data_IF_869960570081
#
_entry.id   IF_869960570081
#
_cell.length_a   1.000
_cell.length_b   1.000
_cell.length_c   1.000
_cell.angle_alpha   90.00
_cell.angle_beta   90.00
_cell.angle_gamma   90.00
#
_symmetry.space_group_name_H-M   'P 1'
#
loop_
_entity.id
_entity.type
_entity.pdbx_description
1 polymer ?
#
# COMPACT_ATOMS: atom_id res chain seq x y z
N UNK A 1 -1.68 10.31 8.68
CA UNK A 1 -1.30 10.17 7.36
C UNK A 1 -1.15 9.02 6.76
N UNK A 2 -1.35 8.28 5.26
CA UNK A 2 -1.46 7.53 4.79
C UNK A 2 -0.16 7.01 4.61
N UNK A 3 0.56 6.25 4.63
CA UNK A 3 1.93 5.35 3.78
C UNK A 3 3.28 6.48 4.24
N UNK A 4 3.05 6.74 5.37
CA UNK A 4 4.70 7.45 5.89
C UNK A 4 5.94 6.92 5.86
N UNK A 5 6.77 7.44 4.54
CA UNK A 5 7.96 6.50 5.52
C UNK A 5 8.67 6.78 6.68
N UNK A 6 9.25 6.11 7.45
CA UNK A 6 9.41 5.91 8.67
C UNK A 6 10.93 4.88 9.21
N UNK A 7 11.26 5.24 9.71
CA UNK A 7 12.48 4.47 10.82
C UNK A 7 12.24 3.82 12.28
N UNK A 8 12.47 2.67 12.32
CA UNK A 8 12.60 2.30 13.75
C UNK A 8 12.72 2.85 14.73
N UNK A 9 13.73 4.03 14.83
CA UNK A 9 14.78 4.76 15.47
C UNK A 9 13.92 6.51 15.51
N UNK A 10 12.95 6.69 14.29
CA UNK A 10 12.44 7.89 14.23
C UNK A 10 13.69 8.78 13.92
N UNK A 11 14.79 8.15 13.07
CA UNK A 11 15.91 8.82 12.17
C UNK A 11 15.58 9.57 11.17
N UNK A 12 16.63 9.91 10.45
CA UNK A 12 16.01 10.55 9.11
C UNK A 12 16.53 9.48 8.14
N UNK A 13 16.18 9.24 7.36
CA UNK A 13 15.90 8.30 6.22
C UNK A 13 16.91 8.40 5.62
N UNK A 14 17.94 7.54 4.95
CA UNK A 14 19.01 7.69 4.17
C UNK A 14 19.05 6.93 2.77
N UNK A 15 19.35 7.03 1.81
CA UNK A 15 19.78 6.09 0.18
C UNK A 15 19.74 4.49 0.79
N UNK A 16 21.36 4.77 1.66
CA UNK A 16 20.87 2.93 1.74
C UNK A 16 19.62 2.13 2.58
N UNK A 17 18.81 2.86 3.35
CA UNK A 17 17.69 2.46 3.68
C UNK A 17 16.50 1.94 2.86
N UNK A 18 16.32 1.90 1.64
CA UNK A 18 15.37 2.19 0.32
C UNK A 18 16.06 0.54 -0.28
N UNK A 19 16.81 0.23 0.23
CA UNK A 19 17.29 -1.42 0.34
C UNK A 19 15.93 -2.60 0.46
N UNK A 20 15.09 -3.02 -0.57
CA UNK A 20 14.00 -3.92 -0.53
C UNK A 20 14.07 -5.40 -0.07
N UNK A 21 14.94 -5.67 1.06
CA UNK A 21 15.42 -6.91 1.72
C UNK A 21 14.60 -7.51 2.06
N UNK A 22 13.29 -6.96 2.75
CA UNK A 22 12.18 -7.66 3.48
C UNK A 22 11.43 -9.09 2.85
N UNK A 23 12.47 -9.52 1.97
CA UNK A 23 11.39 -10.92 1.21
C UNK A 23 10.86 -10.58 0.22
N UNK A 24 10.19 -9.38 0.03
CA UNK A 24 9.01 -9.31 -1.27
C UNK A 24 8.88 -10.34 -2.75
N UNK A 25 9.81 -10.58 -3.56
CA UNK A 25 10.18 -10.95 -4.66
C UNK A 25 10.95 -11.82 -4.94
N UNK A 26 10.71 -13.23 -5.53
CA UNK A 26 11.80 -14.53 -5.76
C UNK A 26 11.92 -14.10 -7.26
N UNK A 27 12.43 -15.02 -7.83
CA UNK A 27 13.08 -15.10 -9.47
C UNK A 27 13.44 -13.83 -9.54
N UNK A 28 13.35 -13.40 -11.12
CA UNK A 28 14.22 -12.51 -12.04
C UNK A 28 15.22 -12.97 -12.86
N UNK A 29 16.12 -12.87 -13.73
CA UNK A 29 17.00 -13.05 -14.72
C UNK A 29 16.68 -14.01 -15.36
N UNK A 30 15.45 -14.34 -16.27
CA UNK A 30 14.38 -14.75 -17.11
C UNK A 30 14.06 -16.12 -16.92
N UNK A 31 13.29 -15.42 -15.30
CA UNK A 31 12.16 -16.77 -14.63
C UNK A 31 11.69 -15.85 -14.23
N UNK A 32 10.04 -15.98 -14.55
CA UNK A 32 9.11 -15.33 -13.45
C UNK A 32 9.10 -14.79 -12.81
N UNK A 33 8.65 -13.67 -11.87
CA UNK A 33 8.89 -13.21 -10.62
C UNK A 33 7.53 -13.21 -9.83
N UNK A 34 8.11 -14.02 -9.01
CA UNK A 34 6.84 -14.39 -8.04
C UNK A 34 6.95 -13.42 -6.85
N UNK A 35 5.71 -13.07 -6.15
CA UNK A 35 5.71 -12.35 -4.86
C UNK A 35 6.27 -13.40 -3.95
N UNK A 36 7.08 -12.64 -2.99
CA UNK A 36 7.24 -13.25 -1.58
C UNK A 36 6.48 -12.92 -0.46
N UNK A 37 6.80 -13.80 1.01
CA UNK A 37 5.99 -13.27 1.91
C UNK A 37 6.04 -11.86 2.22
N UNK A 38 7.47 -10.98 2.29
CA UNK A 38 7.14 -9.33 2.90
C UNK A 38 6.88 -9.40 3.91
N UNK A 39 7.12 -8.57 4.55
CA UNK A 39 7.37 -7.84 5.76
C UNK A 39 6.31 -6.86 6.04
N UNK A 40 4.58 -7.03 6.87
CA UNK A 40 3.70 -6.21 6.96
C UNK A 40 3.32 -6.78 7.96
N UNK A 41 3.49 -5.94 8.98
CA UNK A 41 3.22 -5.86 10.38
C UNK A 41 1.63 -5.30 10.28
N UNK A 42 0.53 -6.25 10.77
CA UNK A 42 -0.93 -5.34 11.22
C UNK A 42 -0.85 -4.84 12.88
N UNK A 43 -1.14 -3.92 12.92
CA UNK A 43 -1.56 -2.66 13.88
C UNK A 43 -2.70 -2.20 14.25
N UNK A 44 -3.21 -1.49 15.46
CA UNK A 44 -4.32 -0.67 15.41
C UNK A 44 -3.73 0.51 14.99
N UNK A 45 -4.57 1.44 14.19
CA UNK A 45 -4.62 2.45 14.28
C UNK A 45 -3.99 3.78 16.08
N UNK A 46 -3.15 4.64 16.18
CA UNK A 46 -2.65 5.18 17.19
C UNK A 46 -3.45 6.32 17.18
N UNK A 47 -3.91 6.42 18.09
CA UNK A 47 -4.57 8.36 18.72
C UNK A 47 -4.33 9.05 17.69
N UNK A 48 -3.39 9.55 17.43
CA UNK A 48 -3.56 10.29 16.59
C UNK A 48 -3.54 10.16 15.24
N UNK A 49 -3.25 8.89 14.61
CA UNK A 49 -3.55 8.46 13.17
C UNK A 49 -5.28 8.61 12.99
N UNK A 50 -5.98 8.22 14.37
CA UNK A 50 -7.50 8.00 14.25
C UNK A 50 -8.51 9.82 14.22
N UNK A 51 -7.43 10.21 15.11
CA UNK A 51 -8.10 11.88 15.51
C UNK A 51 -7.96 12.28 13.64
N UNK A 52 -6.63 12.26 13.32
CA UNK A 52 -6.28 12.28 11.58
C UNK A 52 -7.65 11.93 10.62
N UNK A 53 -7.83 10.83 10.84
CA UNK A 53 -8.47 10.37 9.69
C UNK A 53 -9.99 10.59 9.82
N UNK A 54 -10.56 10.05 10.87
CA UNK A 54 -11.97 10.35 11.92
C UNK A 54 -12.36 9.04 11.56
N UNK A 55 -13.52 8.66 12.38
CA UNK A 55 -14.29 7.41 12.32
C UNK A 55 -14.67 6.84 11.47
N UNK A 56 -15.07 8.02 10.83
CA UNK A 56 -16.05 7.68 8.89
C UNK A 56 -15.08 6.68 8.10
N UNK A 57 -13.91 7.48 7.97
CA UNK A 57 -12.87 7.22 7.01
C UNK A 57 -12.43 6.01 7.69
N UNK A 58 -11.83 5.82 8.68
CA UNK A 58 -11.61 4.49 9.08
C UNK A 58 -12.55 3.41 9.58
N UNK A 59 -13.83 3.32 9.32
CA UNK A 59 -14.58 2.31 9.12
C UNK A 59 -14.68 2.30 6.96
N UNK A 60 -14.67 2.68 6.61
CA UNK A 60 -14.64 2.63 5.05
C UNK A 60 -13.02 2.31 5.14
N UNK A 61 -12.06 2.48 5.77
CA UNK A 61 -10.86 1.84 4.97
C UNK A 61 -10.31 0.68 5.88
N UNK A 62 -10.79 0.56 6.89
CA UNK A 62 -10.41 -0.86 8.08
C UNK A 62 -10.15 -0.38 8.99
N UNK A 63 -10.32 -1.12 10.56
CA UNK A 63 -10.17 -0.87 11.47
C UNK A 63 -8.65 -1.43 12.06
N UNK A 64 -7.72 -1.36 11.17
CA UNK A 64 -6.58 -1.88 11.18
C UNK A 64 -5.47 -1.34 10.24
N UNK A 65 -4.83 -1.12 10.20
CA UNK A 65 -3.37 -0.56 9.46
C UNK A 65 -2.32 -1.76 9.50
N UNK A 66 -1.17 -1.58 8.42
CA UNK A 66 -0.35 -2.18 8.15
C UNK A 66 1.00 -1.03 8.29
N UNK A 67 2.27 -1.88 8.57
CA UNK A 67 3.82 -1.09 8.28
C UNK A 67 4.01 -1.83 7.18
N UNK A 68 4.75 -1.76 5.98
CA UNK A 68 5.05 -2.35 5.23
C UNK A 68 6.35 -2.11 5.45
N UNK A 69 7.25 -2.89 5.48
CA UNK A 69 8.72 -2.68 5.79
C UNK A 69 9.36 -2.93 4.65
N UNK A 70 10.52 -2.23 3.82
CA UNK A 70 11.59 -2.43 2.97
C UNK A 70 12.19 -3.37 3.77
N UNK A 71 13.21 -2.59 5.13
CA UNK A 71 14.25 -3.93 5.38
C UNK A 71 13.78 -3.71 7.37
N UNK A 72 14.94 -3.93 8.01
CA UNK A 72 14.66 -4.33 9.16
C UNK A 72 14.40 -2.81 9.85
N UNK A 73 15.02 -1.51 8.86
CA UNK A 73 15.06 -0.19 9.94
C UNK A 73 14.11 0.57 9.40
N UNK A 74 14.06 0.47 8.14
CA UNK A 74 12.91 1.37 6.89
C UNK A 74 11.38 0.84 6.91
N UNK A 75 10.35 1.00 6.85
CA UNK A 75 9.04 1.13 6.62
C UNK A 75 8.04 2.03 6.10
N UNK A 76 6.95 2.09 5.03
CA UNK A 76 5.62 2.72 4.83
C UNK A 76 5.34 2.42 6.41
N UNK A 77 4.91 3.51 7.11
CA UNK A 77 3.90 3.31 8.38
C UNK A 77 2.33 3.67 7.76
N UNK A 78 1.49 3.42 8.67
CA UNK A 78 0.07 3.49 8.63
C UNK A 78 -0.08 3.24 7.04
N UNK A 79 -0.24 2.60 6.57
CA UNK A 79 -0.70 1.46 5.47
C UNK A 79 -2.41 0.82 5.18
N UNK A 80 -3.26 1.33 5.59
CA UNK A 80 -4.99 1.19 6.06
C UNK A 80 -4.90 -0.28 5.35
N UNK A 81 -5.99 -1.11 6.08
CA UNK A 81 -6.06 -2.83 5.62
C UNK A 81 -6.66 -2.66 4.27
N UNK A 82 -7.88 -2.31 3.93
CA UNK A 82 -8.81 -2.18 2.89
C UNK A 82 -7.48 -1.44 1.45
N UNK A 83 -6.56 -0.87 1.83
CA UNK A 83 -5.78 -0.12 0.90
C UNK A 83 -4.22 -1.15 0.71
N UNK A 84 -3.99 -1.78 1.96
CA UNK A 84 -3.25 -3.12 1.64
C UNK A 84 -3.57 -4.09 1.05
N UNK A 85 -5.12 -4.68 1.21
CA UNK A 85 -5.55 -5.29 0.78
C UNK A 85 -6.14 -5.27 -0.82
N UNK A 86 -6.11 -4.17 -1.35
CA UNK A 86 -7.02 -3.96 -2.40
C UNK A 86 -6.12 -4.61 -3.65
N UNK A 87 -7.03 -4.95 -4.63
CA UNK A 87 -6.73 -6.42 -5.63
C UNK A 87 -6.80 -5.66 -7.41
N UNK A 88 -6.29 -5.65 -7.95
CA UNK A 88 -6.49 -5.50 -9.54
C UNK A 88 -6.02 -7.25 -10.10
N UNK A 89 -7.12 -7.58 -11.09
CA UNK A 89 -6.35 -8.37 -12.08
C UNK A 89 -6.26 -9.86 -11.44
N UNK A 90 -6.92 -9.80 -9.56
CA UNK A 90 -5.91 -10.75 -8.75
C UNK A 90 -4.88 -10.87 -7.72
N UNK A 91 -4.41 -9.44 -8.05
CA UNK A 91 -3.44 -9.10 -7.18
C UNK A 91 -3.09 -8.17 -6.42
N UNK A 92 -2.49 -8.57 -5.67
CA UNK A 92 -2.64 -7.03 -4.52
C UNK A 92 -1.83 -6.49 -4.58
N UNK A 93 -2.22 -4.37 -5.11
CA UNK A 93 -1.67 -3.81 -6.23
C UNK A 93 -0.30 -3.71 -5.29
N UNK A 94 0.11 -3.29 -4.36
CA UNK A 94 1.30 -2.68 -3.32
C UNK A 94 1.97 -4.07 -3.43
N UNK A 95 1.81 -4.93 -3.38
CA UNK A 95 2.62 -6.34 -2.81
C UNK A 95 3.19 -6.48 -4.38
N UNK A 96 2.51 -6.63 -4.97
CA UNK A 96 3.06 -6.93 -6.62
C UNK A 96 3.79 -5.79 -7.21
N UNK A 97 3.59 -4.77 -7.03
CA UNK A 97 5.29 -3.97 -7.03
C UNK A 97 5.77 -3.82 -6.36
N UNK A 98 5.89 -4.39 -5.19
CA UNK A 98 7.13 -4.71 -4.32
C UNK A 98 8.14 -6.02 -5.20
N UNK A 99 7.08 -6.91 -5.34
CA UNK A 99 7.91 -7.92 -5.55
C UNK A 99 8.96 -7.56 -6.52
N UNK A 100 8.89 -7.01 -8.07
CA UNK A 100 9.36 -6.77 -8.65
C UNK A 100 10.65 -5.76 -8.85
N UNK A 101 10.90 -5.07 -7.83
CA UNK A 101 11.44 -4.24 -6.97
C UNK A 101 12.12 -4.74 -5.40
N UNK A 102 12.25 -6.12 -5.22
CA UNK A 102 12.99 -6.92 -4.60
C UNK A 102 14.41 -6.37 -5.05
N UNK A 103 15.52 -6.13 -3.88
CA UNK A 103 16.93 -5.57 -4.17
C UNK A 103 17.17 -6.94 -5.29
N UNK A 104 17.24 -8.00 -4.80
CA UNK A 104 17.50 -9.28 -5.58
C UNK A 104 17.10 -9.54 -6.66
N UNK A 105 15.99 -8.73 -7.48
CA UNK A 105 15.52 -8.75 -8.67
C UNK A 105 15.75 -7.61 -9.58
N UNK A 106 16.54 -6.21 -8.35
CA UNK A 106 16.70 -5.15 -9.65
C UNK A 106 18.20 -4.99 -9.70
N UNK A 107 18.56 -5.17 -8.64
CA UNK A 107 19.97 -5.53 -7.75
C UNK A 107 21.12 -3.90 -7.29
N UNK A 108 19.89 -3.30 -7.02
CA UNK A 108 19.94 -2.01 -6.18
C UNK A 108 18.80 -1.67 -5.10
N UNK A 109 19.29 -0.60 -4.07
CA UNK A 109 17.74 0.04 -3.32
C UNK A 109 17.33 0.39 -4.31
N UNK A 110 16.41 0.86 -3.87
CA UNK A 110 15.17 2.06 -4.08
C UNK A 110 15.31 3.51 -4.58
N UNK A 111 15.10 3.64 -5.97
CA UNK A 111 15.34 5.56 -5.77
C UNK A 111 14.09 6.10 -4.88
N UNK A 112 14.31 7.66 -4.82
CA UNK A 112 13.26 8.39 -4.10
C UNK A 112 12.23 8.04 -4.84
N UNK A 113 11.63 8.21 -6.02
CA UNK A 113 10.51 8.63 -6.89
C UNK A 113 9.98 7.18 -6.94
N UNK A 114 11.02 6.04 -6.65
CA UNK A 114 9.97 4.65 -6.26
C UNK A 114 9.30 4.46 -4.75
N UNK A 115 10.34 5.28 -4.11
CA UNK A 115 9.93 5.13 -2.60
C UNK A 115 8.33 5.76 -2.38
N UNK A 116 8.48 7.23 -3.23
CA UNK A 116 7.25 8.15 -3.29
C UNK A 116 6.28 7.63 -4.07
N UNK A 117 6.09 6.35 -4.81
CA UNK A 117 5.29 6.06 -5.94
C UNK A 117 4.31 5.17 -4.55
N UNK A 118 4.70 4.67 -4.03
CA UNK A 118 3.92 3.65 -3.05
C UNK A 118 3.16 4.83 -2.16
N UNK A 119 3.68 5.15 -1.59
CA UNK A 119 2.72 6.61 -1.03
C UNK A 119 2.03 7.25 -1.81
N UNK A 120 2.22 7.66 -3.06
CA UNK A 120 0.55 8.20 -3.42
C UNK A 120 0.17 7.10 -3.93
N UNK A 121 0.51 5.82 -4.55
CA UNK A 121 -0.73 4.97 -4.74
C UNK A 121 -1.32 4.47 -3.63
N UNK A 122 -0.80 4.43 -2.67
CA UNK A 122 -1.75 3.81 -1.40
C UNK A 122 -2.93 4.92 -1.10
N UNK A 123 -2.77 6.28 -1.45
CA UNK A 123 -3.40 7.88 -1.05
C UNK A 123 -4.50 7.36 -2.40
N UNK A 124 -3.82 7.30 -3.82
CA UNK A 124 -5.34 7.01 -4.51
C UNK A 124 -5.89 6.17 -4.45
N UNK A 125 -5.56 4.61 -3.54
CA UNK A 125 -6.32 3.24 -3.37
C UNK A 125 -7.31 4.05 -2.22
N UNK A 126 -6.83 4.79 -1.72
CA UNK A 126 -7.52 4.90 -0.06
C UNK A 126 -8.56 6.29 -0.26
N UNK A 127 -8.36 7.00 -1.61
CA UNK A 127 -9.48 8.02 -2.30
C UNK A 127 -10.33 7.10 -2.96
N UNK A 128 -10.46 6.70 -3.42
CA UNK A 128 -10.96 5.70 -4.67
C UNK A 128 -11.98 4.78 -3.70
N UNK A 129 -11.18 4.47 -2.46
CA UNK A 129 -12.21 3.44 -1.55
C UNK A 129 -13.24 4.40 -0.31
N UNK A 130 -12.83 5.20 -0.41
CA UNK A 130 -13.57 6.68 -0.01
C UNK A 130 -14.83 6.77 -0.90
N UNK A 131 -14.33 7.13 -2.19
CA UNK A 131 -15.28 7.46 -3.00
C UNK A 131 -16.32 6.33 -3.36
N UNK A 132 -15.94 5.07 -2.85
CA UNK A 132 -16.93 3.79 -3.23
C UNK A 132 -18.52 3.90 -3.21
N UNK A 133 -18.94 4.15 -1.75
CA UNK A 133 -20.39 4.53 -1.27
C UNK A 133 -21.21 5.54 -2.45
N UNK A 134 -20.47 6.54 -2.72
CA UNK A 134 -21.01 7.42 -3.64
C UNK A 134 -21.20 6.95 -5.17
N UNK A 135 -19.44 6.20 -5.77
CA UNK A 135 -20.01 5.41 -7.12
C UNK A 135 -20.43 4.61 -7.07
N UNK A 136 -21.49 3.46 -6.19
CA UNK A 136 -21.89 2.57 -5.78
C UNK A 136 -23.35 2.88 -6.06
N UNK A 137 -23.95 4.00 -5.33
CA UNK A 137 -25.30 4.68 -5.32
C UNK A 137 -25.43 5.45 -6.56
N UNK A 138 -24.53 5.69 -7.50
CA UNK A 138 -24.27 6.68 -8.67
C UNK A 138 -24.44 5.58 -9.60
N UNK A 139 -23.74 4.01 -9.44
CA UNK A 139 -24.00 2.98 -10.62
C UNK A 139 -25.53 2.26 -10.30
N UNK A 140 -25.95 2.36 -9.03
CA UNK A 140 -27.02 1.58 -8.57
C UNK A 140 -28.69 2.57 -9.64
N UNK A 141 -28.41 4.01 -8.93
CA UNK A 141 -29.47 5.27 -9.86
C UNK A 141 -29.29 4.63 -11.25
N UNK A 142 -28.28 4.79 -12.30
CA UNK A 142 -28.19 4.64 -13.27
C UNK A 142 -28.25 3.54 -14.29
N UNK A 143 -28.29 1.74 -13.24
CA UNK A 143 -28.49 0.66 -13.67
C UNK A 143 -30.07 0.57 -13.83
N UNK A 144 -30.69 1.43 -12.88
CA UNK A 144 -32.52 1.32 -13.11
C UNK A 144 -32.99 2.36 -13.89
N UNK A 145 -32.00 3.66 -14.83
CA UNK A 145 -32.39 4.21 -15.97
C UNK A 145 -32.17 3.45 -17.16
N UNK A 146 -32.45 2.15 -17.45
CA UNK A 146 -32.19 1.37 -18.71
C UNK A 146 -32.47 2.05 -19.87
N UNK A 147 -31.43 2.43 -20.32
CA UNK A 147 -31.85 3.03 -22.15
C UNK A 147 -32.50 1.81 -22.76
N UNK A 148 -33.83 1.45 -22.86
CA UNK A 148 -34.67 0.49 -23.74
C UNK A 148 -34.35 0.88 -24.97
N UNK A 149 -33.98 -0.05 -25.75
CA UNK A 149 -33.32 0.23 -27.23
C UNK A 149 -34.41 1.02 -28.27
#
# INVERSE_FOLDING_TARGET
>A
MIAVPTTTHNSKLKPEDLALTANWGYGGNGKPTMPGKGKAIQRPYTPTEREILGNDRIARLGEHTYDIYLNDRAYWCNIPDRVWHYTLGGYQVIKKWLSYRAEKIIDRPLKQDELIHVIETARRLAAILLLEPDLDANYHTIKTHRIEP
#
